data_IF_243613010402
#
_entry.id   IF_243613010402
#
_cell.length_a   1.000
_cell.length_b   1.000
_cell.length_c   1.000
_cell.angle_alpha   90.00
_cell.angle_beta   90.00
_cell.angle_gamma   90.00
#
_symmetry.space_group_name_H-M   'P 1'
#
loop_
_entity.id
_entity.type
_entity.pdbx_description
1 polymer ?
#
# COMPACT_ATOMS: atom_id res chain seq x y z
N UNK A 1 49.43 46.52 27.84
CA UNK A 1 48.18 45.54 28.18
C UNK A 1 46.89 46.03 26.71
N UNK A 2 47.10 44.36 26.70
CA UNK A 2 45.86 44.40 25.26
C UNK A 2 45.11 43.19 25.82
N UNK A 3 43.76 44.17 25.65
CA UNK A 3 42.48 43.54 26.23
C UNK A 3 42.13 42.80 24.67
N UNK A 4 42.08 41.53 25.18
CA UNK A 4 40.88 40.54 24.57
C UNK A 4 39.63 40.53 24.89
N UNK A 5 38.84 40.80 23.81
CA UNK A 5 37.40 40.94 23.47
C UNK A 5 36.61 39.81 22.98
N UNK A 6 36.15 38.83 24.31
CA UNK A 6 35.55 37.78 23.64
C UNK A 6 34.54 37.61 23.19
N UNK A 7 34.08 37.60 21.91
CA UNK A 7 32.52 37.11 20.69
C UNK A 7 31.64 35.94 21.24
N UNK A 8 30.77 35.76 22.41
CA UNK A 8 30.04 35.00 22.43
C UNK A 8 29.11 35.02 21.34
N UNK A 9 28.44 34.08 20.33
CA UNK A 9 27.84 33.78 19.47
C UNK A 9 26.73 32.91 19.94
N UNK A 10 25.53 33.15 21.15
CA UNK A 10 24.71 32.11 20.92
C UNK A 10 23.90 31.99 19.99
N UNK A 11 23.62 30.43 19.43
CA UNK A 11 23.03 30.13 18.37
C UNK A 11 21.87 29.53 19.39
N UNK A 12 20.41 29.76 19.00
CA UNK A 12 19.20 29.54 19.32
C UNK A 12 18.74 28.45 18.17
N UNK A 13 18.53 27.82 18.47
CA UNK A 13 17.87 26.63 16.75
C UNK A 13 17.52 25.10 17.45
N UNK A 14 16.53 25.53 18.41
CA UNK A 14 15.75 24.71 19.45
C UNK A 14 14.30 24.37 19.22
N UNK A 15 13.59 25.62 18.80
CA UNK A 15 12.47 26.06 19.38
C UNK A 15 11.18 25.30 17.47
N UNK A 16 11.85 24.96 16.64
CA UNK A 16 10.67 24.59 15.55
C UNK A 16 10.43 22.99 14.80
N UNK A 17 11.27 22.42 16.08
CA UNK A 17 10.38 20.53 15.72
C UNK A 17 9.60 20.24 16.86
N UNK A 18 9.42 21.17 17.49
CA UNK A 18 8.59 20.25 18.48
C UNK A 18 6.86 20.80 18.43
N UNK A 19 6.79 21.68 17.43
CA UNK A 19 5.35 21.92 16.72
C UNK A 19 4.66 20.87 16.13
N UNK A 20 5.42 20.21 14.98
CA UNK A 20 5.08 19.18 13.98
C UNK A 20 4.37 17.68 14.59
N UNK A 21 4.63 17.38 15.78
CA UNK A 21 4.67 16.18 16.13
C UNK A 21 3.58 16.22 17.14
N UNK A 22 2.66 17.84 17.64
CA UNK A 22 1.81 17.26 17.98
C UNK A 22 0.38 17.07 17.15
N UNK A 23 0.16 17.88 15.94
CA UNK A 23 -0.86 18.00 14.74
C UNK A 23 -0.86 16.20 14.51
N UNK A 24 0.38 15.37 14.58
CA UNK A 24 0.12 13.97 13.78
C UNK A 24 -0.85 12.97 14.76
N UNK A 25 -0.89 13.38 15.84
CA UNK A 25 -1.30 12.83 16.92
C UNK A 25 -3.14 12.74 17.24
N UNK A 26 -3.90 13.54 16.31
CA UNK A 26 -5.13 13.44 16.45
C UNK A 26 -5.72 12.49 15.39
N UNK A 27 -4.74 12.57 14.51
CA UNK A 27 -5.08 11.72 13.24
C UNK A 27 -5.63 9.86 13.43
N UNK A 28 -5.06 9.50 14.89
CA UNK A 28 -4.96 7.79 14.87
C UNK A 28 -6.47 7.86 15.56
N UNK A 29 -7.12 9.06 15.74
CA UNK A 29 -8.42 8.77 16.67
C UNK A 29 -9.91 8.32 15.99
N UNK A 30 -9.96 7.89 14.35
CA UNK A 30 -11.02 8.42 13.63
C UNK A 30 -11.14 7.14 13.13
N UNK A 31 -10.89 5.48 13.77
CA UNK A 31 -11.21 4.49 13.47
C UNK A 31 -12.49 4.10 13.64
N UNK A 32 -13.45 4.93 13.12
CA UNK A 32 -15.02 4.35 13.07
C UNK A 32 -16.01 5.10 11.84
N UNK A 33 -15.15 5.55 10.51
CA UNK A 33 -15.84 5.96 9.40
C UNK A 33 -15.89 4.90 8.60
N UNK A 34 -15.14 3.50 8.76
CA UNK A 34 -15.28 3.05 7.68
C UNK A 34 -16.47 2.14 7.21
N UNK A 35 -17.52 2.60 7.96
CA UNK A 35 -18.69 1.66 7.23
C UNK A 35 -19.47 2.11 6.50
N UNK A 36 -19.56 3.04 5.33
CA UNK A 36 -20.11 3.24 3.94
C UNK A 36 -19.91 2.48 2.86
N UNK A 37 -20.15 1.33 2.99
CA UNK A 37 -19.79 0.79 1.21
C UNK A 37 -20.87 0.77 0.78
N UNK A 38 -21.56 2.02 0.12
CA UNK A 38 -22.44 2.25 -0.79
C UNK A 38 -22.66 0.98 -1.70
N UNK A 39 -23.46 0.21 -1.47
CA UNK A 39 -24.24 -0.86 -2.72
C UNK A 39 -23.87 -0.21 -4.38
N UNK A 40 -23.03 -0.16 -5.23
CA UNK A 40 -23.72 0.44 -6.81
C UNK A 40 -23.76 -0.65 -7.05
N UNK A 41 -24.93 -0.50 -7.68
CA UNK A 41 -25.86 -1.67 -8.89
C UNK A 41 -24.71 -1.67 -9.70
N UNK A 42 -23.66 -3.04 -9.81
CA UNK A 42 -23.17 -3.17 -10.76
C UNK A 42 -24.02 -3.44 -11.95
N UNK A 43 -23.96 -2.61 -13.42
CA UNK A 43 -24.97 -2.57 -14.65
C UNK A 43 -24.10 -3.73 -15.36
N UNK A 44 -24.13 -4.60 -15.52
CA UNK A 44 -23.32 -5.99 -16.72
C UNK A 44 -23.69 -5.29 -18.34
N UNK A 45 -22.80 -4.57 -18.54
CA UNK A 45 -23.38 -4.70 -19.78
C UNK A 45 -23.19 -4.99 -21.15
N UNK A 46 -24.18 -5.46 -21.40
CA UNK A 46 -24.05 -6.53 -22.28
C UNK A 46 -23.26 -6.74 -23.31
N UNK A 47 -22.72 -7.23 -23.71
CA UNK A 47 -21.84 -7.98 -24.67
C UNK A 47 -22.50 -7.39 -26.65
N UNK A 48 -22.21 -6.53 -27.09
CA UNK A 48 -23.02 -6.50 -28.64
C UNK A 48 -21.81 -6.95 -28.92
N UNK A 49 -22.23 -8.01 -30.36
CA UNK A 49 -21.66 -8.80 -31.40
C UNK A 49 -20.62 -8.05 -32.04
N UNK A 50 -18.95 -8.75 -31.99
CA UNK A 50 -18.35 -7.90 -32.56
C UNK A 50 -18.16 -9.49 -33.96
N UNK A 51 -18.85 -9.21 -35.47
CA UNK A 51 -18.71 -9.79 -36.42
C UNK A 51 -17.28 -9.46 -36.78
N UNK A 52 -16.91 -10.36 -37.11
CA UNK A 52 -15.49 -9.93 -37.33
C UNK A 52 -15.08 -10.77 -39.04
N UNK A 53 -15.26 -9.96 -40.19
CA UNK A 53 -15.19 -10.53 -41.43
C UNK A 53 -13.39 -10.86 -41.84
N UNK A 54 -13.21 -11.73 -41.87
CA UNK A 54 -11.80 -11.98 -42.18
C UNK A 54 -11.43 -12.18 -43.55
N UNK A 55 -11.47 -11.23 -44.80
CA UNK A 55 -10.34 -11.61 -46.02
C UNK A 55 -9.26 -11.95 -45.64
N UNK A 56 -8.60 -13.04 -46.30
CA UNK A 56 -7.59 -13.55 -46.24
C UNK A 56 -6.68 -12.69 -47.35
N UNK A 57 -5.28 -12.98 -46.63
CA UNK A 57 -3.96 -12.23 -47.68
C UNK A 57 -2.85 -12.91 -46.80
N UNK A 58 -2.07 -13.53 -46.99
CA UNK A 58 -1.01 -14.09 -46.72
C UNK A 58 0.32 -13.93 -45.72
N UNK A 59 0.68 -14.76 -45.32
CA UNK A 59 2.01 -14.49 -44.21
C UNK A 59 1.79 -13.73 -42.97
N UNK A 60 0.80 -14.44 -42.30
CA UNK A 60 0.97 -13.80 -40.52
C UNK A 60 0.98 -14.48 -39.42
N UNK A 61 2.29 -13.75 -38.89
CA UNK A 61 2.98 -14.54 -37.69
C UNK A 61 1.91 -14.59 -36.89
N UNK A 62 1.62 -16.08 -36.28
CA UNK A 62 0.63 -16.40 -35.16
C UNK A 62 0.30 -15.92 -34.49
N UNK A 63 -0.59 -14.97 -34.41
CA UNK A 63 -1.18 -13.86 -33.63
C UNK A 63 -1.43 -14.86 -32.34
N UNK A 64 -1.12 -14.27 -31.22
CA UNK A 64 -1.32 -15.18 -29.98
C UNK A 64 -2.48 -14.66 -29.75
N UNK A 65 -3.65 -15.56 -29.18
CA UNK A 65 -4.92 -15.13 -28.74
C UNK A 65 -5.42 -15.65 -27.74
N UNK A 66 -5.80 -14.66 -26.52
CA UNK A 66 -5.91 -14.72 -24.92
C UNK A 66 -7.88 -15.33 -25.53
N UNK A 67 -8.07 -16.74 -25.35
CA UNK A 67 -9.77 -16.88 -24.66
C UNK A 67 -9.89 -17.22 -23.30
N UNK A 68 -11.18 -17.08 -23.40
CA UNK A 68 -11.40 -17.72 -21.78
C UNK A 68 -12.39 -18.76 -21.99
N UNK A 69 -12.34 -19.83 -20.76
CA UNK A 69 -13.37 -21.00 -21.18
C UNK A 69 -14.90 -20.47 -20.68
N UNK A 70 -15.60 -20.10 -21.49
CA UNK A 70 -16.96 -20.21 -21.44
C UNK A 70 -17.72 -20.94 -19.63
N UNK A 71 -16.85 -21.93 -19.53
CA UNK A 71 -17.66 -22.59 -18.32
C UNK A 71 -16.95 -22.35 -17.00
N UNK A 72 -17.21 -21.84 -15.71
CA UNK A 72 -16.32 -21.98 -14.52
C UNK A 72 -16.36 -23.11 -13.88
N UNK A 73 -15.67 -24.00 -13.36
CA UNK A 73 -16.19 -25.35 -12.61
C UNK A 73 -15.78 -24.46 -10.90
N UNK A 74 -16.67 -24.24 -10.42
CA UNK A 74 -16.93 -24.10 -8.61
C UNK A 74 -15.92 -25.08 -7.95
N UNK A 75 -15.25 -25.62 -7.30
CA UNK A 75 -14.98 -26.41 -6.00
C UNK A 75 -14.96 -25.96 -4.85
N UNK A 76 -16.04 -26.49 -3.86
CA UNK A 76 -16.19 -25.59 -2.35
C UNK A 76 -14.58 -26.02 -2.12
N UNK A 77 -14.48 -25.24 -1.02
CA UNK A 77 -13.06 -25.18 -0.28
C UNK A 77 -13.95 -25.03 1.12
N UNK A 78 -13.22 -25.81 1.97
CA UNK A 78 -14.10 -25.81 3.42
C UNK A 78 -13.06 -24.58 4.13
N UNK A 79 -13.72 -23.76 4.61
CA UNK A 79 -13.71 -22.48 5.68
C UNK A 79 -12.48 -23.04 6.62
N UNK A 80 -11.45 -22.10 6.86
CA UNK A 80 -10.61 -22.49 8.13
C UNK A 80 -11.66 -22.34 9.76
N UNK A 81 -13.05 -21.77 9.41
CA UNK A 81 -13.77 -21.89 10.95
C UNK A 81 -14.48 -23.37 11.00
N UNK A 82 -14.39 -24.04 10.08
CA UNK A 82 -15.43 -25.36 9.93
C UNK A 82 -14.41 -26.36 10.21
N UNK A 83 -13.17 -26.30 10.48
CA UNK A 83 -12.02 -26.99 10.47
C UNK A 83 -12.81 -27.65 12.16
N UNK A 84 -12.24 -29.04 12.06
CA UNK A 84 -12.48 -29.40 13.30
C UNK A 84 -11.37 -29.15 14.54
N UNK A 85 -10.90 -29.82 15.78
CA UNK A 85 -10.00 -29.46 16.67
C UNK A 85 -8.88 -30.74 16.40
N UNK A 86 -8.85 -31.36 15.64
CA UNK A 86 -8.30 -32.31 15.30
C UNK A 86 -7.20 -31.81 13.92
N UNK A 87 -8.39 -31.73 13.02
CA UNK A 87 -7.40 -30.67 11.92
C UNK A 87 -6.82 -29.44 11.52
N UNK A 88 -7.33 -28.58 13.18
CA UNK A 88 -6.44 -27.51 13.50
C UNK A 88 -4.94 -27.68 13.94
N UNK A 89 -5.23 -28.88 14.75
CA UNK A 89 -3.88 -29.44 15.75
C UNK A 89 -2.99 -30.61 14.69
N UNK A 90 -3.59 -30.53 13.32
CA UNK A 90 -3.19 -31.11 12.37
C UNK A 90 -2.31 -30.41 11.10
N UNK A 91 -2.57 -28.85 11.17
CA UNK A 91 -2.33 -27.67 10.73
C UNK A 91 -0.63 -27.27 10.74
N UNK A 92 0.11 -27.00 9.75
CA UNK A 92 1.16 -26.83 9.90
C UNK A 92 2.09 -25.95 11.12
N UNK A 93 1.07 -25.29 10.84
CA UNK A 93 1.30 -23.83 12.54
C UNK A 93 0.19 -23.69 13.10
N UNK A 94 0.56 -23.97 14.30
CA UNK A 94 -0.29 -23.61 15.59
C UNK A 94 -0.58 -21.78 16.03
N UNK A 95 -1.67 -21.59 16.64
CA UNK A 95 -1.90 -20.09 16.99
C UNK A 95 -0.76 -19.27 17.42
N UNK A 96 -0.23 -20.77 18.72
CA UNK A 96 1.07 -20.60 19.75
C UNK A 96 2.27 -20.36 18.15
N UNK A 97 2.46 -21.01 17.46
CA UNK A 97 3.65 -20.78 16.41
C UNK A 97 3.35 -19.61 15.67
N UNK A 98 1.92 -18.86 15.08
CA UNK A 98 2.01 -17.89 15.37
C UNK A 98 1.78 -16.47 15.92
N UNK A 99 1.73 -16.95 17.19
CA UNK A 99 2.24 -16.06 18.04
C UNK A 99 3.52 -15.46 18.30
N UNK A 100 4.25 -16.68 18.19
CA UNK A 100 5.70 -16.74 18.27
C UNK A 100 6.48 -15.98 17.51
N UNK A 101 5.78 -16.12 15.57
CA UNK A 101 6.23 -15.87 14.99
C UNK A 101 6.53 -14.08 14.84
N UNK A 102 4.69 -13.66 15.24
CA UNK A 102 4.28 -12.25 15.03
C UNK A 102 5.12 -11.54 16.44
N UNK A 103 5.72 -12.00 17.35
CA UNK A 103 6.56 -11.72 18.66
C UNK A 103 7.89 -10.92 17.91
N UNK A 104 8.52 -12.43 17.31
CA UNK A 104 9.30 -12.55 16.78
C UNK A 104 9.92 -11.43 15.60
N UNK A 105 9.23 -11.17 14.73
CA UNK A 105 8.92 -9.55 13.95
C UNK A 105 9.09 -8.72 14.20
N UNK A 106 7.62 -8.39 15.31
CA UNK A 106 8.10 -7.32 16.32
C UNK A 106 9.20 -6.85 16.72
N UNK A 107 9.47 -7.90 17.56
CA UNK A 107 10.98 -7.70 17.90
C UNK A 107 11.68 -7.41 17.00
N UNK A 108 12.09 -8.09 15.82
CA UNK A 108 12.68 -7.02 14.36
C UNK A 108 12.27 -5.70 14.34
N UNK A 109 11.02 -5.39 13.86
CA UNK A 109 10.83 -4.23 14.39
C UNK A 109 11.74 -2.92 14.88
N UNK A 110 11.14 -3.25 16.63
CA UNK A 110 11.73 -2.48 17.23
C UNK A 110 13.19 -2.34 16.90
N UNK A 111 14.22 -3.35 16.55
CA UNK A 111 15.42 -2.95 16.33
C UNK A 111 15.68 -2.11 15.25
N UNK A 112 15.11 -2.51 14.58
CA UNK A 112 15.23 -1.88 12.91
C UNK A 112 14.34 -0.23 13.18
N UNK A 113 13.31 0.27 14.08
CA UNK A 113 12.81 1.46 14.78
C UNK A 113 14.63 2.04 15.67
N UNK A 114 14.80 1.53 16.58
CA UNK A 114 16.15 2.13 17.20
C UNK A 114 17.67 1.58 15.96
N UNK A 115 17.48 1.66 14.81
CA UNK A 115 18.38 1.91 14.07
C UNK A 115 19.79 0.93 14.22
N UNK A 116 19.89 -0.45 14.85
CA UNK A 116 20.13 -1.43 14.86
C UNK A 116 21.67 -2.01 14.24
N UNK A 117 22.65 -1.72 14.07
CA UNK A 117 23.27 -2.92 13.01
C UNK A 117 22.84 -3.65 12.97
N UNK A 118 22.72 -4.65 14.44
CA UNK A 118 22.02 -6.30 14.26
C UNK A 118 21.27 -6.59 13.40
N UNK A 119 20.20 -5.66 12.40
CA UNK A 119 19.28 -6.16 11.80
C UNK A 119 19.81 -6.34 10.21
N UNK A 120 21.15 -6.08 9.71
CA UNK A 120 21.69 -6.58 8.59
C UNK A 120 21.64 -8.30 8.83
N UNK A 121 21.28 -9.53 9.61
CA UNK A 121 21.42 -10.51 9.66
C UNK A 121 19.75 -10.92 9.58
N UNK A 122 19.14 -10.23 9.67
CA UNK A 122 17.67 -10.30 9.10
C UNK A 122 17.32 -10.06 7.94
N UNK A 123 16.10 -10.79 7.68
CA UNK A 123 15.54 -10.05 6.36
C UNK A 123 14.47 -9.18 7.14
N UNK A 124 14.72 -8.14 6.58
CA UNK A 124 13.42 -6.91 7.10
C UNK A 124 12.33 -7.31 6.02
N UNK A 125 12.36 -7.94 4.84
CA UNK A 125 11.29 -7.24 3.30
C UNK A 125 10.05 -7.90 4.35
N UNK A 126 9.25 -6.79 3.79
CA UNK A 126 7.78 -7.12 4.47
C UNK A 126 7.42 -6.39 5.72
N UNK A 127 8.50 -6.04 6.60
CA UNK A 127 8.47 -5.45 8.00
C UNK A 127 8.52 -4.02 8.12
N UNK A 128 8.74 -3.52 6.55
CA UNK A 128 8.89 -1.57 6.48
C UNK A 128 7.73 -1.33 6.56
N UNK A 129 6.21 -1.70 6.51
CA UNK A 129 5.31 -1.01 6.63
C UNK A 129 4.82 -0.99 8.71
N UNK A 130 5.70 -1.33 8.87
CA UNK A 130 5.36 -2.03 10.86
C UNK A 130 6.54 -0.99 11.62
N UNK A 131 7.82 0.03 10.82
CA UNK A 131 8.39 0.84 10.99
C UNK A 131 7.29 2.27 11.46
N UNK A 132 8.16 2.48 12.87
CA UNK A 132 7.15 4.06 12.62
C UNK A 132 7.49 4.87 11.68
N UNK A 133 8.22 4.95 10.78
CA UNK A 133 8.79 6.43 10.02
C UNK A 133 7.47 5.93 8.35
N UNK A 134 8.15 4.35 8.14
CA UNK A 134 6.95 4.21 7.29
C UNK A 134 5.83 3.72 7.02
N UNK A 135 5.23 3.60 8.50
CA UNK A 135 3.78 2.82 8.67
C UNK A 135 3.33 4.30 8.52
N UNK A 136 4.08 5.39 9.31
CA UNK A 136 3.23 6.86 9.54
C UNK A 136 3.13 7.53 7.98
N UNK A 137 4.04 7.04 6.99
CA UNK A 137 3.94 7.52 5.73
C UNK A 137 2.67 6.93 5.12
N UNK A 138 2.65 5.83 5.06
CA UNK A 138 1.82 4.88 4.08
C UNK A 138 0.37 5.23 5.23
N UNK A 139 -0.25 5.30 6.57
CA UNK A 139 -1.34 6.15 6.76
C UNK A 139 -1.21 7.61 5.89
N UNK A 140 -0.30 8.54 5.97
CA UNK A 140 -0.59 9.46 5.70
C UNK A 140 -1.19 9.75 4.32
N UNK A 141 -0.24 9.18 3.60
CA UNK A 141 -0.58 9.11 2.17
C UNK A 141 -2.20 8.38 1.95
N UNK A 142 -2.49 7.65 2.60
CA UNK A 142 -3.38 6.90 2.39
C UNK A 142 -4.75 8.03 2.62
N UNK A 143 -4.51 8.88 3.98
CA UNK A 143 -5.86 9.55 4.33
C UNK A 143 -5.83 10.49 3.39
N UNK A 144 -4.52 11.33 3.08
CA UNK A 144 -4.29 12.30 1.79
C UNK A 144 -4.64 12.23 0.55
N UNK A 145 -4.77 10.76 -0.29
CA UNK A 145 -5.14 10.52 -0.89
C UNK A 145 -6.46 10.52 -1.04
N UNK A 146 -7.51 10.00 -0.13
CA UNK A 146 -8.88 9.55 0.30
C UNK A 146 -9.16 11.43 0.35
N UNK A 147 -8.69 12.13 1.56
CA UNK A 147 -9.39 13.57 1.27
C UNK A 147 -9.48 14.42 0.24
N UNK A 148 -8.44 14.33 -0.72
CA UNK A 148 -8.13 14.49 -1.90
C UNK A 148 -9.36 14.47 -3.07
N UNK A 149 -9.51 12.75 -2.96
CA UNK A 149 -10.32 12.66 -4.02
C UNK A 149 -12.27 12.59 -3.32
N UNK A 150 -12.47 12.99 -2.05
CA UNK A 150 -13.39 13.59 -1.51
C UNK A 150 -13.42 15.12 -1.70
N UNK A 151 -12.78 16.11 -1.60
CA UNK A 151 -12.69 17.34 -1.73
C UNK A 151 -13.08 17.71 -3.20
N UNK A 152 -12.32 16.89 -4.22
CA UNK A 152 -12.71 16.46 -5.97
C UNK A 152 -14.32 15.89 -5.87
N UNK A 153 -14.89 15.36 -5.43
CA UNK A 153 -16.01 14.99 -5.38
C UNK A 153 -17.06 16.13 -5.31
N UNK A 154 -16.42 16.67 -3.97
CA UNK A 154 -17.64 17.68 -3.95
C UNK A 154 -17.54 18.69 -4.30
N UNK A 155 -16.08 19.11 -5.06
CA UNK A 155 -15.82 20.36 -5.78
C UNK A 155 -17.08 19.81 -7.50
N UNK A 156 -17.08 18.62 -8.00
CA UNK A 156 -17.78 18.05 -9.11
C UNK A 156 -19.25 18.24 -9.02
N UNK A 157 -19.89 17.74 -7.30
CA UNK A 157 -21.34 17.97 -7.52
C UNK A 157 -21.81 19.17 -7.22
N UNK A 158 -20.83 20.50 -6.25
CA UNK A 158 -21.31 22.06 -6.63
C UNK A 158 -21.11 22.64 -8.18
N UNK A 159 -20.00 22.05 -9.27
CA UNK A 159 -20.25 22.52 -10.08
C UNK A 159 -21.14 21.94 -11.03
N UNK A 160 -22.05 21.18 -10.36
CA UNK A 160 -23.14 20.45 -10.97
C UNK A 160 -22.40 19.23 -12.20
N UNK A 161 -20.99 19.11 -12.37
CA UNK A 161 -20.86 17.85 -13.08
C UNK A 161 -21.16 16.04 -11.91
N UNK A 162 -21.20 14.86 -12.73
CA UNK A 162 -21.55 14.10 -11.95
C UNK A 162 -20.95 12.95 -13.18
N UNK A 163 -20.04 12.27 -12.35
CA UNK A 163 -19.12 11.35 -12.67
C UNK A 163 -18.23 11.61 -13.90
N UNK A 164 -17.37 12.31 -13.19
CA UNK A 164 -15.86 13.02 -13.89
C UNK A 164 -14.81 11.87 -13.25
N UNK A 165 -14.99 10.61 -14.11
CA UNK A 165 -13.65 9.78 -13.45
C UNK A 165 -12.71 10.01 -13.33
N UNK A 166 -12.04 10.82 -14.66
CA UNK A 166 -10.76 11.30 -15.24
C UNK A 166 -10.58 11.91 -14.40
N UNK A 167 -11.09 13.21 -13.88
CA UNK A 167 -10.59 14.22 -12.87
C UNK A 167 -10.44 13.02 -11.67
N UNK A 168 -10.90 12.31 -10.93
CA UNK A 168 -11.04 11.92 -9.76
C UNK A 168 -9.55 11.25 -9.86
N UNK A 169 -9.55 10.41 -10.95
CA UNK A 169 -8.50 9.48 -11.23
C UNK A 169 -7.22 10.27 -11.46
N UNK A 170 -6.97 11.46 -11.63
CA UNK A 170 -5.66 12.13 -11.99
C UNK A 170 -5.48 12.75 -10.63
N UNK A 171 -6.70 13.31 -9.88
CA UNK A 171 -6.30 13.78 -7.94
C UNK A 171 -5.59 12.62 -7.18
N UNK A 172 -6.35 11.25 -7.29
CA UNK A 172 -5.83 10.53 -6.81
C UNK A 172 -4.48 9.93 -7.66
N UNK A 173 -4.13 9.46 -8.41
CA UNK A 173 -2.80 9.78 -9.50
C UNK A 173 -1.68 10.35 -9.18
N UNK A 174 -2.27 11.81 -8.72
CA UNK A 174 -1.02 12.80 -8.38
C UNK A 174 -0.89 12.36 -6.92
N UNK A 175 -1.54 11.95 -6.22
CA UNK A 175 -1.16 11.75 -4.33
C UNK A 175 -0.72 10.71 -4.49
N UNK A 176 -0.84 9.25 -5.65
CA UNK A 176 -0.39 8.07 -4.81
C UNK A 176 1.14 7.94 -5.90
N UNK A 177 1.46 8.69 -6.86
CA UNK A 177 2.95 8.40 -7.76
C UNK A 177 3.65 8.31 -6.97
N UNK A 178 4.09 8.65 -5.98
CA UNK A 178 5.18 8.99 -4.97
C UNK A 178 5.60 7.23 -4.21
N UNK A 179 4.45 6.54 -4.45
CA UNK A 179 4.15 5.39 -3.76
C UNK A 179 4.59 4.49 -4.97
N UNK A 180 3.99 4.55 -6.37
CA UNK A 180 4.16 4.12 -7.42
C UNK A 180 5.83 3.79 -7.89
N UNK A 181 6.27 5.24 -7.28
CA UNK A 181 8.00 5.33 -7.81
C UNK A 181 8.54 4.39 -6.78
N UNK A 182 8.07 4.66 -5.70
CA UNK A 182 9.16 3.76 -4.29
C UNK A 182 9.05 2.28 -4.32
N UNK A 183 7.58 2.14 -4.70
CA UNK A 183 7.08 -0.10 -5.57
C UNK A 183 8.42 0.20 -6.53
N UNK A 184 8.24 0.62 -7.28
CA UNK A 184 9.34 0.47 -8.65
C UNK A 184 10.83 0.22 -8.15
N UNK A 185 11.60 1.27 -7.21
CA UNK A 185 12.85 1.42 -6.67
C UNK A 185 12.88 0.28 -6.28
N UNK A 186 11.83 -0.26 -5.00
CA UNK A 186 11.83 -0.95 -4.35
C UNK A 186 12.09 -2.48 -5.03
N UNK A 187 11.66 -2.89 -5.99
CA UNK A 187 11.29 -3.43 -7.04
C UNK A 187 12.95 -4.39 -7.61
N UNK A 188 13.07 -3.10 -8.28
CA UNK A 188 14.52 -3.13 -8.95
C UNK A 188 15.37 -3.47 -8.02
N UNK A 189 15.38 -2.94 -6.31
CA UNK A 189 16.10 -3.76 -5.78
C UNK A 189 16.29 -4.96 -4.85
N UNK A 190 15.21 -5.22 -4.63
CA UNK A 190 14.88 -6.98 -5.04
C UNK A 190 15.51 -7.69 -6.03
N UNK A 191 15.14 -7.25 -7.29
CA UNK A 191 15.65 -7.86 -8.38
C UNK A 191 17.28 -8.37 -8.80
N UNK A 192 18.37 -6.63 -8.11
CA UNK A 192 19.57 -6.95 -8.06
C UNK A 192 19.79 -8.00 -7.50
N UNK A 193 18.83 -7.93 -5.66
CA UNK A 193 19.69 -8.76 -4.79
C UNK A 193 19.41 -10.39 -4.71
N UNK A 194 18.42 -10.89 -5.44
CA UNK A 194 18.30 -12.30 -6.21
C UNK A 194 19.11 -12.51 -7.49
N UNK A 195 19.52 -11.47 -8.29
CA UNK A 195 20.45 -11.57 -9.44
C UNK A 195 22.07 -12.20 -8.71
N UNK A 196 22.30 -11.95 -7.37
CA UNK A 196 23.94 -12.34 -6.65
C UNK A 196 23.43 -13.76 -6.19
N UNK A 197 22.68 -14.52 -5.90
CA UNK A 197 22.31 -15.83 -5.99
C UNK A 197 22.18 -16.71 -7.35
N UNK A 198 22.34 -16.33 -8.12
CA UNK A 198 22.60 -17.13 -9.33
C UNK A 198 23.74 -16.92 -9.87
#
# INVERSE_FOLDING_TARGET
MKSNLEHKHGHSTSNKEARTITEIVQITSFSSFLNVVRKCPIQIRNKSDRTVNTLATEETEALKFVSFADTVSVRPTLSRDSYTKEEQLACWFTEEDFSRMKKSSMALVAKMNSGSSSVTKYCTRGLEKYTRVQGRHRLKNRYESIFAVLDEQDNLYDEGFSGDDERISGVYSSRTSSSILWAQVVGIHDQKEAEKYQ
#
